data_IF_283325321671
#
_entry.id   IF_283325321671
#
_cell.length_a   1.000
_cell.length_b   1.000
_cell.length_c   1.000
_cell.angle_alpha   90.00
_cell.angle_beta   90.00
_cell.angle_gamma   90.00
#
_symmetry.space_group_name_H-M   'P 1'
#
loop_
_entity.id
_entity.type
_entity.pdbx_description
1 polymer ?
#
# COMPACT_ATOMS: atom_id res chain seq x y z
N UNK A 1 20.77 10.54 -12.22
CA UNK A 1 20.29 9.76 -11.32
C UNK A 1 18.74 10.44 -11.28
N UNK A 2 18.27 8.60 -11.36
CA UNK A 2 16.76 8.88 -11.30
C UNK A 2 16.36 8.39 -10.20
N UNK A 3 15.08 9.56 -9.10
CA UNK A 3 14.15 8.45 -8.58
C UNK A 3 12.57 7.98 -9.04
N UNK A 4 12.11 6.98 -9.07
CA UNK A 4 10.94 6.35 -9.07
C UNK A 4 10.08 6.42 -8.51
N UNK A 5 9.12 6.45 -8.05
CA UNK A 5 8.25 6.28 -6.90
C UNK A 5 6.82 5.05 -7.00
N UNK A 6 6.51 4.34 -6.45
CA UNK A 6 5.31 3.35 -7.00
C UNK A 6 4.65 3.19 -5.51
N UNK A 7 3.21 3.07 -5.65
CA UNK A 7 2.69 2.83 -4.84
C UNK A 7 2.15 1.45 -5.51
N UNK A 8 1.91 0.59 -4.44
CA UNK A 8 1.57 -0.79 -4.92
C UNK A 8 0.15 -1.58 -4.02
N UNK A 9 -0.73 -2.38 -3.86
CA UNK A 9 -1.02 -3.31 -3.11
C UNK A 9 -0.05 -4.42 -2.91
N UNK A 10 0.17 -4.82 -1.82
CA UNK A 10 1.44 -6.16 -1.22
C UNK A 10 0.40 -7.46 -1.49
N UNK A 11 1.03 -8.54 -0.93
CA UNK A 11 -0.20 -9.47 -0.75
C UNK A 11 -0.47 -9.94 0.29
N UNK A 12 -2.02 -10.27 -0.03
CA UNK A 12 -2.71 -10.87 0.76
C UNK A 12 -2.24 -11.20 1.93
N UNK A 13 -2.98 -10.93 3.39
CA UNK A 13 -2.68 -12.23 4.20
C UNK A 13 -4.52 -12.50 4.88
N UNK A 14 -4.56 -13.61 4.87
CA UNK A 14 -6.18 -13.81 5.33
C UNK A 14 -5.59 -14.27 7.03
N UNK A 15 -6.76 -13.37 7.82
CA UNK A 15 -6.68 -14.31 9.07
C UNK A 15 -7.58 -14.44 9.78
N UNK A 16 -8.41 -15.59 9.89
CA UNK A 16 -10.01 -15.71 10.34
C UNK A 16 -11.11 -15.35 8.84
N UNK A 17 -11.96 -14.35 9.05
CA UNK A 17 -12.62 -13.79 8.35
C UNK A 17 -11.96 -12.56 7.38
N UNK A 18 -10.84 -12.27 7.57
CA UNK A 18 -10.52 -10.85 7.57
C UNK A 18 -9.02 -11.44 6.36
N UNK A 19 -9.66 -10.80 5.18
CA UNK A 19 -8.27 -10.57 4.56
C UNK A 19 -7.13 -8.67 4.54
N UNK A 20 -6.42 -8.93 4.97
CA UNK A 20 -5.23 -7.55 4.73
C UNK A 20 -4.65 -7.48 3.61
N UNK A 21 -4.58 -6.08 3.07
CA UNK A 21 -3.79 -5.95 2.09
C UNK A 21 -3.09 -5.03 1.92
N UNK A 22 -1.85 -4.90 2.06
CA UNK A 22 -0.84 -4.23 2.72
C UNK A 22 -0.48 -2.89 1.41
N UNK A 23 -0.95 -1.85 1.67
CA UNK A 23 -0.71 -0.63 0.91
C UNK A 23 0.97 -0.31 1.20
N UNK A 24 1.63 -0.48 -0.09
CA UNK A 24 2.85 -0.18 0.34
C UNK A 24 3.38 0.70 -0.93
N UNK A 25 4.18 2.16 -0.52
CA UNK A 25 5.35 2.66 -1.25
C UNK A 25 6.80 2.29 -1.28
N UNK A 26 6.99 2.13 -2.78
CA UNK A 26 8.59 1.77 -3.36
C UNK A 26 8.98 2.70 -3.71
N UNK A 27 10.17 3.22 -3.31
CA UNK A 27 11.65 3.89 -3.75
C UNK A 27 12.69 3.33 -4.33
N UNK A 28 12.71 3.61 -5.65
CA UNK A 28 13.33 2.98 -6.62
C UNK A 28 14.69 4.15 -7.13
N UNK A 29 15.89 3.51 -6.73
CA UNK A 29 16.86 4.72 -6.80
C UNK A 29 18.03 4.38 -7.80
N UNK A 30 18.22 4.77 -9.26
CA UNK A 30 19.54 4.57 -9.98
C UNK A 30 20.40 5.01 -9.73
N UNK A 31 21.57 5.12 -9.76
CA UNK A 31 22.84 5.73 -10.02
C UNK A 31 23.67 4.77 -11.05
N UNK A 32 25.00 5.36 -11.89
CA UNK A 32 25.62 4.72 -12.91
C UNK A 32 25.43 2.88 -12.58
N UNK A 33 26.29 2.74 -11.73
CA UNK A 33 26.19 1.30 -11.53
C UNK A 33 25.53 0.86 -10.53
N UNK A 34 25.02 1.45 -9.91
CA UNK A 34 23.70 0.42 -8.48
C UNK A 34 22.46 1.17 -8.51
N UNK A 35 21.58 -0.01 -8.07
CA UNK A 35 20.28 0.35 -7.99
C UNK A 35 20.25 0.10 -6.47
N UNK A 36 19.24 0.85 -5.81
CA UNK A 36 18.31 0.92 -4.38
C UNK A 36 17.22 0.95 -4.14
N UNK A 37 16.68 0.18 -3.77
CA UNK A 37 15.52 0.14 -3.33
C UNK A 37 14.81 0.59 -2.03
N UNK A 38 13.56 1.47 -1.92
CA UNK A 38 13.48 0.78 -0.13
C UNK A 38 11.37 1.12 -0.11
N UNK A 39 11.16 0.16 0.95
CA UNK A 39 9.99 -0.02 0.85
C UNK A 39 9.05 0.45 2.32
N UNK A 40 8.25 1.77 2.21
CA UNK A 40 7.44 2.06 3.24
C UNK A 40 6.05 1.23 3.36
N UNK A 41 5.73 1.00 4.13
CA UNK A 41 3.76 0.96 4.38
C UNK A 41 3.45 1.75 4.57
N UNK A 42 2.13 2.19 3.93
CA UNK A 42 1.42 3.32 4.01
C UNK A 42 -0.01 3.13 4.65
N UNK A 43 -0.68 2.21 4.40
CA UNK A 43 -1.66 1.53 5.04
C UNK A 43 -1.87 0.20 4.78
N UNK A 44 -3.06 0.13 5.48
CA UNK A 44 -3.55 -1.61 5.39
C UNK A 44 -5.36 -1.83 5.16
N UNK A 45 -5.52 -2.40 3.89
CA UNK A 45 -6.79 -1.90 3.80
C UNK A 45 -7.44 -3.54 4.25
N UNK A 46 -8.56 -3.14 4.87
CA UNK A 46 -8.84 -4.77 5.17
C UNK A 46 -10.42 -5.06 4.27
N UNK A 47 -10.61 -6.34 4.28
CA UNK A 47 -11.96 -6.70 3.74
C UNK A 47 -11.91 -7.72 4.68
N UNK A 48 -13.60 -7.60 5.22
CA UNK A 48 -14.57 -8.61 6.19
C UNK A 48 -16.12 -8.91 5.90
N UNK A 49 -16.04 -9.95 4.96
CA UNK A 49 -17.32 -9.94 4.40
C UNK A 49 -17.33 -9.11 3.61
N UNK A 50 -18.55 -8.76 3.10
CA UNK A 50 -18.87 -6.98 2.63
C UNK A 50 -18.25 -5.39 3.20
N UNK A 51 -17.67 -5.36 4.28
CA UNK A 51 -17.17 -4.61 5.17
C UNK A 51 -15.84 -4.22 3.96
N UNK A 52 -15.42 -3.13 4.11
CA UNK A 52 -14.28 -2.54 3.57
C UNK A 52 -13.63 -1.35 3.84
N UNK A 53 -12.58 -1.44 5.03
CA UNK A 53 -12.11 -0.30 5.35
C UNK A 53 -10.55 -0.27 5.19
N UNK A 54 -10.22 0.91 5.81
CA UNK A 54 -8.52 1.29 5.46
C UNK A 54 -7.82 1.61 7.52
N UNK A 55 -7.10 0.95 7.54
CA UNK A 55 -5.70 1.43 8.82
C UNK A 55 -4.89 2.16 8.28
N UNK A 56 -4.63 3.65 8.22
CA UNK A 56 -3.48 4.62 7.60
C UNK A 56 -2.17 3.98 9.17
N UNK A 57 -1.04 3.77 8.44
CA UNK A 57 0.24 3.66 9.35
C UNK A 57 1.14 4.73 9.95
N UNK A 58 0.63 5.92 8.88
CA UNK A 58 1.05 7.00 9.25
C UNK A 58 -0.05 8.39 9.23
N UNK A 59 0.28 9.76 9.70
CA UNK A 59 -0.80 10.63 10.08
C UNK A 59 -0.65 11.42 8.16
N UNK A 60 -2.57 10.99 8.17
CA UNK A 60 -3.00 11.25 6.78
C UNK A 60 -3.94 12.59 7.00
N UNK A 61 -3.15 13.64 6.01
CA UNK A 61 -3.87 15.31 6.06
C UNK A 61 -4.97 14.98 5.30
N UNK A 62 -5.14 14.04 4.29
CA UNK A 62 -5.80 13.95 3.05
C UNK A 62 -6.86 12.85 3.34
N UNK A 63 -7.90 12.80 3.18
CA UNK A 63 -8.99 12.06 3.20
C UNK A 63 -8.81 11.11 1.61
N UNK A 64 -8.83 12.00 0.92
CA UNK A 64 -8.90 11.35 -0.40
C UNK A 64 -7.81 10.48 -0.71
N UNK A 65 -6.71 10.92 -0.40
CA UNK A 65 -5.58 9.67 -0.24
C UNK A 65 -6.09 8.53 0.36
N UNK A 66 -6.72 8.41 0.99
CA UNK A 66 -7.02 6.85 1.54
C UNK A 66 -8.05 6.45 0.76
N UNK A 67 -9.28 7.34 0.19
CA UNK A 67 -10.15 6.33 -0.56
C UNK A 67 -9.10 5.80 -1.79
N UNK A 68 -8.24 6.55 -1.90
CA UNK A 68 -7.61 5.94 -3.65
C UNK A 68 -7.16 4.41 -3.00
N UNK A 69 -6.31 4.52 -2.26
CA UNK A 69 -5.90 3.11 -1.58
C UNK A 69 -6.28 2.51 -1.48
N UNK A 70 -8.10 2.73 -0.75
CA UNK A 70 -8.63 1.80 -0.48
C UNK A 70 -9.25 0.79 -1.90
N UNK A 71 -9.75 2.06 -3.05
CA UNK A 71 -10.28 1.78 -4.29
C UNK A 71 -9.40 0.66 -5.20
N UNK A 72 -7.74 0.79 -4.58
CA UNK A 72 -6.84 0.04 -5.58
C UNK A 72 -7.32 -1.79 -5.53
N UNK A 73 -7.92 -1.82 -3.98
CA UNK A 73 -8.26 -3.22 -3.75
C UNK A 73 -9.41 -3.67 -4.22
N UNK A 74 -9.21 -4.63 -5.00
CA UNK A 74 -10.22 -5.41 -5.74
C UNK A 74 -10.35 -7.12 -5.21
N UNK A 75 -11.45 -7.28 -3.95
CA UNK A 75 -11.38 -8.28 -3.56
C UNK A 75 -11.99 -9.72 -4.71
N UNK A 76 -10.83 -10.40 -4.51
CA UNK A 76 -11.10 -11.60 -5.43
C UNK A 76 -12.12 -12.42 -4.75
#
# INVERSE_FOLDING_TARGET
MTLNQEIKVGKSLKIDERVFYPIIKIFHWKHQDSEFYSVFPLAVVVVEGEMKYIFPLEEYDDPEELETYMAMVKPL
#
